data_IF_859826767082
#
_entry.id   IF_859826767082
#
_cell.length_a   1.000
_cell.length_b   1.000
_cell.length_c   1.000
_cell.angle_alpha   90.00
_cell.angle_beta   90.00
_cell.angle_gamma   90.00
#
_symmetry.space_group_name_H-M   'P 1'
#
loop_
_entity.id
_entity.type
_entity.pdbx_description
1 polymer ?
#
# COMPACT_ATOMS: atom_id res chain seq x y z
N UNK A 1 18.20 -17.69 24.88
CA UNK A 1 17.44 -16.32 24.84
C UNK A 1 16.36 -16.27 24.01
N UNK A 2 15.34 -16.60 24.43
CA UNK A 2 14.03 -16.83 23.56
C UNK A 2 13.95 -14.80 22.95
N UNK A 3 14.31 -14.92 20.99
CA UNK A 3 14.02 -13.97 20.65
C UNK A 3 12.96 -13.37 20.40
N UNK A 4 12.31 -12.46 20.78
CA UNK A 4 10.79 -11.74 20.17
C UNK A 4 10.71 -11.97 18.86
N UNK A 5 9.36 -12.63 18.72
CA UNK A 5 9.19 -12.56 17.19
C UNK A 5 9.22 -10.86 16.81
N UNK A 6 9.93 -10.79 15.42
CA UNK A 6 9.61 -9.54 14.93
C UNK A 6 8.84 -9.60 14.00
N UNK A 7 8.03 -8.70 13.62
CA UNK A 7 6.86 -8.65 12.94
C UNK A 7 7.64 -8.64 11.43
N UNK A 8 7.29 -9.02 10.67
CA UNK A 8 7.33 -8.93 8.97
C UNK A 8 8.03 -7.45 8.84
N UNK A 9 8.86 -7.68 8.00
CA UNK A 9 9.61 -6.41 8.13
C UNK A 9 8.72 -5.70 6.21
N UNK A 10 8.48 -4.48 6.66
CA UNK A 10 7.75 -3.58 5.87
C UNK A 10 8.40 -3.62 4.55
N UNK A 11 8.23 -3.67 3.48
CA UNK A 11 9.23 -3.50 2.25
C UNK A 11 9.86 -1.71 2.02
N UNK A 12 10.87 -1.36 2.21
CA UNK A 12 11.48 -0.67 1.81
C UNK A 12 11.38 0.12 0.57
N UNK A 13 9.95 0.65 -0.06
CA UNK A 13 9.35 1.04 -1.19
C UNK A 13 9.29 2.65 -1.11
N UNK A 14 9.10 3.06 -2.05
CA UNK A 14 9.00 4.43 -2.70
C UNK A 14 7.02 4.72 -2.62
N UNK A 15 6.57 5.37 -1.79
CA UNK A 15 4.89 5.09 -2.00
C UNK A 15 4.68 6.13 -3.23
N UNK A 16 5.17 7.15 -3.71
CA UNK A 16 5.10 7.87 -4.71
C UNK A 16 5.21 7.56 -5.82
N UNK A 17 6.10 6.25 -5.94
CA UNK A 17 6.31 5.46 -7.29
C UNK A 17 5.20 4.99 -7.91
N UNK A 18 4.14 4.95 -6.94
CA UNK A 18 2.98 4.40 -7.62
C UNK A 18 1.70 4.85 -8.33
N UNK A 19 1.90 6.57 -7.97
CA UNK A 19 1.23 7.51 -8.59
C UNK A 19 1.08 7.86 -9.84
N UNK A 20 0.16 7.79 -10.44
CA UNK A 20 0.02 7.66 -11.87
C UNK A 20 -0.16 6.35 -12.73
N UNK A 21 0.37 5.34 -12.12
CA UNK A 21 0.05 4.07 -12.66
C UNK A 21 -1.40 3.37 -12.74
N UNK A 22 -1.71 2.61 -13.40
CA UNK A 22 -2.80 1.91 -13.75
C UNK A 22 -3.49 1.05 -12.16
N UNK A 23 -4.14 1.10 -11.76
CA UNK A 23 -4.56 0.65 -10.42
C UNK A 23 -3.87 -1.31 -10.46
N UNK A 24 -4.19 -1.88 -11.74
CA UNK A 24 -4.20 -3.62 -11.56
C UNK A 24 -2.69 -3.36 -11.50
N UNK A 25 -2.19 -2.56 -12.05
CA UNK A 25 -0.61 -2.78 -12.68
C UNK A 25 -0.17 -2.53 -11.13
N UNK A 26 -0.35 -1.43 -10.47
CA UNK A 26 0.02 -0.75 -9.03
C UNK A 26 0.34 -1.86 -8.33
N UNK A 27 -1.06 -2.44 -8.44
CA UNK A 27 -1.49 -3.83 -7.12
C UNK A 27 -0.35 -4.93 -7.52
N UNK A 28 0.07 -5.15 -8.77
CA UNK A 28 0.82 -6.06 -8.92
C UNK A 28 2.00 -5.76 -8.78
N UNK A 29 3.40 -4.57 -8.63
CA UNK A 29 3.88 -4.47 -8.40
C UNK A 29 4.10 -4.04 -6.83
N UNK A 30 3.01 -3.58 -6.14
CA UNK A 30 3.41 -3.53 -4.61
C UNK A 30 3.16 -4.81 -3.91
N UNK A 31 2.27 -5.67 -4.52
CA UNK A 31 2.72 -7.40 -3.99
C UNK A 31 4.02 -8.11 -4.57
N UNK A 32 4.28 -7.74 -5.68
CA UNK A 32 5.57 -8.88 -6.05
C UNK A 32 6.99 -7.86 -5.44
N UNK A 33 6.36 -6.48 -4.56
CA UNK A 33 7.57 -5.53 -3.40
C UNK A 33 7.74 -6.13 -1.93
N UNK A 34 7.14 -7.60 -2.09
CA UNK A 34 6.38 -7.71 -0.55
C UNK A 34 5.14 -7.06 0.37
N UNK A 35 4.44 -5.97 -0.32
CA UNK A 35 3.51 -5.84 0.65
C UNK A 35 2.50 -6.97 0.81
N UNK A 36 2.06 -7.26 1.97
CA UNK A 36 1.08 -7.77 2.20
C UNK A 36 -0.69 -7.84 2.06
N UNK A 37 -0.68 -6.72 2.21
CA UNK A 37 -2.50 -6.41 1.76
C UNK A 37 -2.01 -4.73 0.92
N UNK A 38 -2.62 -4.85 -0.23
CA UNK A 38 -3.20 -3.78 -1.04
C UNK A 38 -4.52 -3.30 -0.85
N UNK A 39 -4.71 -1.68 -0.65
CA UNK A 39 -6.16 -1.40 -0.57
C UNK A 39 -6.03 -0.16 -1.45
N UNK A 40 -7.18 -0.19 -1.94
CA UNK A 40 -7.54 0.72 -3.01
C UNK A 40 -8.61 1.34 -2.62
N UNK A 41 -9.02 2.65 -2.66
CA UNK A 41 -9.73 3.50 -2.61
C UNK A 41 -10.40 4.21 -3.34
N UNK A 42 -11.78 4.78 -3.24
CA UNK A 42 -11.92 6.10 -4.18
C UNK A 42 -11.91 6.79 -3.51
N UNK A 43 -11.81 8.32 -4.34
CA UNK A 43 -11.40 10.04 -3.80
C UNK A 43 -12.97 10.01 -2.84
N UNK A 44 -12.24 10.71 -1.55
CA UNK A 44 -13.66 11.07 -0.87
C UNK A 44 -13.87 10.24 0.13
N UNK A 45 -13.47 9.13 0.53
CA UNK A 45 -13.21 7.91 1.37
C UNK A 45 -12.71 8.82 2.46
N UNK A 46 -13.19 8.56 3.50
CA UNK A 46 -12.92 8.21 5.39
C UNK A 46 -12.40 7.24 5.57
N UNK A 47 -11.01 7.68 5.67
CA UNK A 47 -10.10 6.87 6.42
C UNK A 47 -9.73 7.00 7.64
N UNK A 48 -10.00 5.79 8.16
CA UNK A 48 -9.67 5.67 9.81
C UNK A 48 -8.58 6.04 10.08
N UNK A 49 -7.81 6.30 11.25
CA UNK A 49 -6.60 6.49 11.60
C UNK A 49 -5.70 4.88 11.93
N UNK A 50 -6.44 4.09 11.42
CA UNK A 50 -5.71 2.63 11.66
C UNK A 50 -4.68 1.99 10.55
N UNK A 51 -3.66 2.39 11.64
CA UNK A 51 -2.30 1.79 10.79
C UNK A 51 -2.14 0.85 10.90
N UNK A 52 -2.21 0.24 9.45
CA UNK A 52 -1.84 -1.85 9.00
C UNK A 52 -0.36 -1.76 9.23
N UNK A 53 0.51 -1.94 9.65
CA UNK A 53 1.72 -2.82 9.10
C UNK A 53 1.47 -3.48 7.97
N UNK A 54 2.73 -3.46 6.68
CA UNK A 54 2.74 -4.01 5.62
C UNK A 54 1.67 -3.88 4.58
N UNK A 55 0.77 -2.89 4.68
CA UNK A 55 -0.49 -2.11 4.13
C UNK A 55 0.14 -1.20 3.51
N UNK A 56 -0.30 -1.38 1.69
CA UNK A 56 -0.22 -0.28 1.49
C UNK A 56 -1.46 0.72 0.70
N UNK A 57 -1.71 1.70 0.46
CA UNK A 57 -2.57 2.20 -0.04
C UNK A 57 -2.72 2.90 -1.18
N UNK A 58 -3.94 2.64 -1.83
CA UNK A 58 -3.91 3.42 -3.17
C UNK A 58 -4.95 4.64 -3.46
N UNK A 59 -5.26 5.64 -3.75
CA UNK A 59 -6.49 6.11 -4.24
C UNK A 59 -6.73 5.87 -5.71
N UNK A 60 -7.49 5.63 -6.05
CA UNK A 60 -8.03 5.43 -7.60
C UNK A 60 -8.67 6.36 -8.17
N UNK A 61 -8.60 6.99 -9.34
CA UNK A 61 -9.32 7.68 -9.97
C UNK A 61 -9.66 7.12 -11.51
N UNK A 62 -10.74 6.91 -11.81
CA UNK A 62 -10.82 6.51 -13.61
C UNK A 62 -9.36 5.09 -14.26
N UNK A 63 -9.52 4.27 -12.93
CA UNK A 63 -8.47 3.19 -13.33
C UNK A 63 -7.23 3.81 -12.82
N UNK A 64 -6.66 4.88 -12.82
CA UNK A 64 -5.03 5.07 -12.29
C UNK A 64 -4.98 5.77 -10.80
N UNK A 65 -3.79 5.39 -10.40
CA UNK A 65 -3.12 5.51 -8.94
C UNK A 65 -2.92 7.48 -8.96
N UNK A 66 -3.44 8.11 -7.78
CA UNK A 66 -3.84 9.42 -7.66
C UNK A 66 -2.87 10.05 -6.22
N UNK A 67 -2.90 8.85 -5.83
CA UNK A 67 -2.58 9.04 -4.09
C UNK A 67 -1.87 7.70 -3.72
N UNK A 68 -1.05 7.67 -3.25
CA UNK A 68 -0.35 6.30 -2.17
C UNK A 68 0.39 6.46 -1.12
N UNK A 69 0.13 6.08 0.22
CA UNK A 69 0.65 6.12 1.46
C UNK A 69 0.53 4.55 1.80
N UNK A 70 1.19 4.66 2.78
CA UNK A 70 1.79 3.62 3.74
C UNK A 70 0.70 3.15 5.35
N UNK A 71 0.31 2.11 5.34
CA UNK A 71 -0.27 2.00 6.64
C UNK A 71 -1.79 2.08 6.46
#
# INVERSE_FOLDING_TARGET
MASLPTPPAQPDDDADAYVGLASDAADRQARSRGWDTVRAVPPGTFLTMEFRHGRINFQVEDGTVTRCWVG
#
